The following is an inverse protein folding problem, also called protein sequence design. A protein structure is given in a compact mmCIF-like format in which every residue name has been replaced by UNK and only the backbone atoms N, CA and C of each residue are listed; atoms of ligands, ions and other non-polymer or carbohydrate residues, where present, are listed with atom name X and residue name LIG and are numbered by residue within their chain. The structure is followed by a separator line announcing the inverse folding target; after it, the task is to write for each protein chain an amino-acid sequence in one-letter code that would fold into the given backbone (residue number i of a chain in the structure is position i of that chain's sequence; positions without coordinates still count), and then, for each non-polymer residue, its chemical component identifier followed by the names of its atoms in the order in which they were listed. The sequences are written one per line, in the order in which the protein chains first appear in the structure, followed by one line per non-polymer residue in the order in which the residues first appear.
data_IF_837984469238
#
_entry.id   IF_837984469238
#
_cell.length_a   1.000
_cell.length_b   1.000
_cell.length_c   1.000
_cell.angle_alpha   90.00
_cell.angle_beta   90.00
_cell.angle_gamma   90.00
#
_symmetry.space_group_name_H-M   'P 1'
#
loop_
_entity.id
_entity.type
_entity.pdbx_description
1 polymer ?
#
# COMPACT_ATOMS: atom_id res chain seq x y z
N UNK A 1 -35.78 8.80 9.84
CA UNK A 1 -35.14 8.33 10.70
C UNK A 1 -33.72 8.64 10.27
N UNK A 2 -33.30 9.60 11.25
CA UNK A 2 -31.83 10.34 11.17
C UNK A 2 -31.12 8.74 11.98
N UNK A 3 -30.40 8.62 11.19
CA UNK A 3 -29.51 7.35 11.61
C UNK A 3 -28.14 8.46 12.24
N UNK A 4 -27.96 7.89 13.60
CA UNK A 4 -26.89 8.66 14.03
C UNK A 4 -25.36 8.91 13.39
N UNK A 5 -24.92 9.60 12.78
CA UNK A 5 -23.41 10.30 12.79
C UNK A 5 -23.00 10.20 14.05
N UNK A 6 -22.66 9.10 14.52
CA UNK A 6 -21.75 9.03 15.80
C UNK A 6 -20.97 9.57 15.27
N UNK A 7 -20.26 10.44 15.99
CA UNK A 7 -19.16 11.67 15.96
C UNK A 7 -17.74 10.25 16.29
N UNK A 8 -17.62 9.97 15.37
CA UNK A 8 -16.17 8.85 15.14
C UNK A 8 -14.95 10.32 15.95
N UNK A 9 -14.83 10.00 17.45
CA UNK A 9 -13.57 10.96 17.76
C UNK A 9 -12.21 10.84 17.03
N UNK A 10 -11.98 11.97 16.85
CA UNK A 10 -10.86 11.90 16.06
C UNK A 10 -9.36 11.06 16.82
N UNK A 11 -8.96 10.95 16.28
CA UNK A 11 -7.76 9.97 16.68
C UNK A 11 -6.72 11.67 17.36
N UNK A 12 -6.76 11.28 18.93
CA UNK A 12 -5.57 12.81 19.26
C UNK A 12 -4.75 12.10 20.31
N UNK A 13 -3.83 11.91 20.07
CA UNK A 13 -2.27 11.52 20.61
C UNK A 13 -2.09 13.36 21.68
N UNK A 14 -2.39 12.79 23.14
CA UNK A 14 -2.31 14.14 24.02
C UNK A 14 -0.85 13.79 24.86
N UNK A 15 0.36 14.22 24.17
CA UNK A 15 1.35 14.62 25.19
C UNK A 15 0.94 14.79 26.63
N UNK A 16 0.37 15.41 26.92
CA UNK A 16 0.32 15.84 28.76
C UNK A 16 -0.41 14.60 29.50
N UNK A 17 -0.74 14.00 29.01
CA UNK A 17 -1.73 12.45 29.73
C UNK A 17 -0.29 11.34 29.56
N UNK A 18 0.93 11.95 29.01
CA UNK A 18 2.27 11.18 29.38
C UNK A 18 3.24 11.85 30.10
N UNK A 19 3.86 10.91 30.66
CA UNK A 19 5.13 11.17 31.33
C UNK A 19 6.18 11.68 30.40
N UNK A 20 6.49 12.82 29.51
CA UNK A 20 7.20 13.16 28.47
C UNK A 20 8.17 13.96 29.28
N UNK A 21 8.47 14.58 29.87
CA UNK A 21 9.99 15.46 30.50
C UNK A 21 10.52 14.11 31.08
N UNK A 22 10.37 12.87 31.37
CA UNK A 22 10.97 11.60 31.63
C UNK A 22 11.87 11.39 30.36
N UNK A 23 10.93 11.25 29.58
CA UNK A 23 10.80 10.63 28.11
C UNK A 23 11.73 11.02 27.52
N UNK A 24 11.81 12.54 27.59
CA UNK A 24 12.40 13.57 26.85
C UNK A 24 13.79 13.62 27.53
N UNK A 25 14.03 13.55 28.94
CA UNK A 25 14.97 13.65 29.52
C UNK A 25 16.11 12.12 29.11
N UNK A 26 15.79 11.03 29.20
CA UNK A 26 16.28 9.66 29.24
C UNK A 26 16.82 9.60 27.24
N UNK A 27 16.13 10.36 26.41
CA UNK A 27 16.38 10.38 25.60
C UNK A 27 17.73 10.99 24.98
N UNK A 28 17.57 12.91 25.17
CA UNK A 28 18.07 13.61 25.39
C UNK A 28 20.03 13.13 26.04
N UNK A 29 19.70 12.41 26.87
CA UNK A 29 21.23 11.64 27.94
C UNK A 29 21.67 10.43 26.98
N UNK A 30 20.90 9.75 26.46
CA UNK A 30 21.08 8.64 25.82
C UNK A 30 21.71 9.12 23.94
N UNK A 31 21.63 10.21 23.61
CA UNK A 31 21.66 10.99 22.63
C UNK A 31 23.48 11.49 22.34
N UNK A 32 23.52 11.94 23.76
CA UNK A 32 24.72 12.87 24.25
C UNK A 32 25.72 11.36 24.50
N UNK A 33 24.97 10.24 24.91
CA UNK A 33 26.42 9.19 24.71
C UNK A 33 27.63 9.18 23.84
N UNK A 34 29.03 8.93 24.14
CA UNK A 34 29.51 8.15 23.15
C UNK A 34 29.23 6.78 22.55
N UNK A 35 28.96 6.47 21.13
CA UNK A 35 28.85 5.17 20.76
C UNK A 35 29.52 4.12 21.68
N UNK A 36 31.08 4.08 22.21
CA UNK A 36 31.22 3.03 22.89
C UNK A 36 30.67 3.06 24.51
N UNK A 37 29.99 3.99 24.91
CA UNK A 37 29.68 4.03 26.25
C UNK A 37 28.13 3.05 26.25
N UNK A 38 27.01 3.66 25.16
CA UNK A 38 26.06 3.35 24.75
C UNK A 38 26.19 1.75 24.36
N UNK A 39 27.14 0.96 23.85
CA UNK A 39 27.18 0.03 23.90
C UNK A 39 27.41 -1.06 24.98
N UNK A 40 28.73 -0.56 26.00
CA UNK A 40 28.77 -1.12 26.91
C UNK A 40 27.17 -0.99 28.15
N UNK A 41 26.11 -0.06 27.97
CA UNK A 41 25.27 0.20 28.56
C UNK A 41 24.08 -0.86 27.99
N UNK A 42 24.12 -1.16 26.88
CA UNK A 42 23.72 -2.88 26.12
C UNK A 42 23.56 -3.40 26.58
N UNK A 43 25.18 -3.94 27.02
CA UNK A 43 25.57 -4.95 27.46
C UNK A 43 25.68 -5.21 28.74
N UNK A 44 25.22 -4.17 29.92
CA UNK A 44 25.01 -3.60 31.32
C UNK A 44 23.37 -4.54 31.31
N UNK A 45 22.84 -4.54 30.13
CA UNK A 45 20.99 -5.06 30.24
C UNK A 45 21.16 -6.42 29.94
N UNK A 46 22.36 -7.40 29.86
CA UNK A 46 22.41 -8.94 29.46
C UNK A 46 22.87 -9.12 31.21
N UNK A 47 23.25 -8.22 32.22
CA UNK A 47 23.88 -8.65 33.64
C UNK A 47 22.46 -9.13 34.32
N UNK A 48 23.23 -9.14 35.51
CA UNK A 48 22.01 -9.99 36.33
C UNK A 48 21.80 -8.35 37.45
N UNK A 49 20.39 -8.28 37.42
CA UNK A 49 19.90 -7.25 38.35
C UNK A 49 20.95 -6.59 39.81
N UNK A 50 21.89 -7.83 40.11
CA UNK A 50 22.45 -7.88 41.49
C UNK A 50 23.93 -8.04 40.72
N UNK A 51 25.17 -7.46 41.42
CA UNK A 51 26.52 -8.08 40.90
C UNK A 51 27.48 -6.84 41.95
N UNK A 52 28.68 -7.47 41.71
CA UNK A 52 29.65 -6.71 42.63
C UNK A 52 30.44 -5.86 41.29
N UNK A 53 31.23 -4.55 42.02
CA UNK A 53 32.04 -4.07 40.80
C UNK A 53 33.26 -4.73 40.06
N UNK A 54 33.86 -5.90 40.66
CA UNK A 54 34.35 -6.52 40.23
C UNK A 54 33.84 -7.46 39.23
N UNK A 55 32.84 -7.89 39.23
CA UNK A 55 32.24 -9.17 38.44
C UNK A 55 31.59 -7.83 36.96
N UNK A 56 31.35 -6.65 37.55
CA UNK A 56 30.69 -5.69 36.36
C UNK A 56 31.94 -5.60 35.60
N UNK A 57 32.90 -5.26 36.22
CA UNK A 57 34.81 -5.17 35.27
C UNK A 57 34.83 -6.14 34.13
N UNK A 58 34.82 -7.29 34.74
CA UNK A 58 35.00 -8.17 34.13
C UNK A 58 33.70 -8.73 32.96
N UNK A 59 32.85 -8.62 33.05
CA UNK A 59 31.47 -8.90 32.40
C UNK A 59 31.99 -7.81 31.18
N UNK A 60 32.08 -6.78 31.41
CA UNK A 60 32.24 -5.71 30.38
C UNK A 60 33.69 -5.20 29.56
N UNK A 61 34.51 -6.41 30.24
CA UNK A 61 36.15 -6.39 29.46
C UNK A 61 36.59 -4.97 30.18
N UNK A 62 35.93 -4.07 31.17
CA UNK A 62 36.89 -3.02 30.97
C UNK A 62 38.26 -3.19 32.26
N UNK A 63 38.97 -1.93 31.97
CA UNK A 63 39.87 -1.72 33.36
C UNK A 63 39.32 -0.41 34.62
N UNK A 64 40.06 -0.31 35.32
CA UNK A 64 39.28 0.39 36.72
C UNK A 64 38.94 2.09 36.47
N UNK A 65 39.71 2.34 35.48
CA UNK A 65 39.44 3.71 34.77
C UNK A 65 38.24 3.75 34.43
N UNK A 66 38.31 2.63 33.23
CA UNK A 66 37.15 2.42 32.15
C UNK A 66 35.81 2.55 32.66
N UNK A 67 35.72 1.57 34.03
CA UNK A 67 34.76 1.31 34.80
C UNK A 67 34.23 2.57 35.46
N UNK A 68 34.96 3.36 35.89
CA UNK A 68 34.61 4.61 36.55
C UNK A 68 33.95 5.71 35.64
N UNK A 69 34.65 5.39 34.25
CA UNK A 69 34.37 6.89 33.18
C UNK A 69 32.64 5.71 33.25
N UNK A 70 32.79 4.97 32.67
CA UNK A 70 31.33 4.72 32.16
C UNK A 70 30.67 4.74 33.61
N UNK A 71 30.85 4.24 34.61
CA UNK A 71 30.04 4.78 35.72
C UNK A 71 29.34 6.25 35.75
N UNK A 72 30.53 7.03 35.62
CA UNK A 72 30.55 8.74 35.78
C UNK A 72 29.34 8.61 34.80
N UNK A 73 29.50 8.37 33.34
CA UNK A 73 28.86 8.38 32.36
C UNK A 73 27.34 8.36 31.96
N UNK A 74 26.93 7.23 33.02
CA UNK A 74 25.34 6.69 33.38
C UNK A 74 24.90 7.36 34.24
N UNK A 75 25.61 7.87 35.39
CA UNK A 75 25.25 7.84 36.51
C UNK A 75 23.94 9.14 36.26
N UNK A 76 23.33 9.78 35.51
CA UNK A 76 22.62 10.70 35.38
C UNK A 76 21.00 9.89 35.15
N UNK A 77 21.44 8.87 34.63
CA UNK A 77 20.42 8.04 33.93
C UNK A 77 19.49 6.87 35.58
N UNK A 78 20.53 7.52 36.76
CA UNK A 78 20.24 6.51 38.03
C UNK A 78 20.15 5.09 38.32
N UNK A 79 20.49 4.61 37.10
CA UNK A 79 20.41 2.68 36.96
C UNK A 79 21.33 1.84 37.64
N UNK A 80 22.42 2.49 37.69
CA UNK A 80 23.03 2.10 38.91
C UNK A 80 23.41 2.85 40.64
N UNK A 81 22.73 1.70 41.46
CA UNK A 81 22.75 1.92 42.71
C UNK A 81 23.99 1.40 43.46
N UNK A 82 25.42 1.87 43.58
CA UNK A 82 26.61 1.67 44.30
C UNK A 82 26.20 1.75 46.08
N UNK A 83 26.10 0.00 46.75
CA UNK A 83 26.17 -0.29 48.52
C UNK A 83 27.91 -0.86 48.38
N UNK A 84 28.68 -0.24 49.13
CA UNK A 84 29.71 -0.81 49.34
C UNK A 84 30.60 -1.45 48.01
N UNK A 85 30.72 -3.29 47.92
CA UNK A 85 30.78 -3.93 46.60
C UNK A 85 30.16 -4.23 46.17
N UNK A 86 28.70 -4.02 46.43
CA UNK A 86 27.55 -4.34 45.60
C UNK A 86 26.87 -3.35 45.07
N UNK A 87 26.78 -3.66 43.47
CA UNK A 87 26.12 -2.99 42.37
C UNK A 87 24.52 -3.76 41.82
N UNK A 88 23.50 -2.51 42.24
CA UNK A 88 22.13 -3.23 42.34
C UNK A 88 21.75 -2.23 40.51
N UNK A 89 21.22 -2.77 39.85
CA UNK A 89 20.40 -2.14 38.40
C UNK A 89 18.84 -1.91 38.75
N UNK A 90 18.36 -0.73 38.38
CA UNK A 90 17.57 -0.83 38.57
C UNK A 90 16.48 -1.10 37.48
N UNK A 91 15.65 -2.20 38.18
CA UNK A 91 14.72 -2.83 36.80
C UNK A 91 13.63 -1.64 36.12
N UNK A 92 12.77 -1.33 36.86
CA UNK A 92 12.27 -0.10 35.90
C UNK A 92 12.47 1.05 35.13
N UNK A 93 13.95 1.50 35.88
CA UNK A 93 14.14 2.56 34.97
C UNK A 93 14.91 1.65 33.48
N UNK A 94 15.76 0.81 33.94
CA UNK A 94 15.91 -0.33 32.95
C UNK A 94 15.21 -0.66 32.18
N UNK A 95 14.40 -0.99 32.71
CA UNK A 95 12.80 -1.45 30.95
C UNK A 95 11.93 0.12 30.33
N UNK A 96 12.61 1.16 30.99
CA UNK A 96 12.18 2.94 30.00
C UNK A 96 13.16 2.84 29.47
N UNK A 97 14.28 2.73 29.67
CA UNK A 97 15.57 3.20 28.85
C UNK A 97 15.92 2.24 27.87
N UNK A 98 15.63 0.62 27.94
CA UNK A 98 15.86 -0.37 26.86
C UNK A 98 14.94 0.05 25.56
N UNK A 99 13.87 -0.08 25.75
CA UNK A 99 12.86 0.83 24.56
C UNK A 99 13.46 1.70 23.80
N UNK A 100 14.62 2.85 24.60
CA UNK A 100 15.13 3.51 23.61
C UNK A 100 16.25 3.45 23.04
N UNK A 101 17.22 2.43 23.92
CA UNK A 101 18.58 1.58 23.60
C UNK A 101 18.38 1.25 22.25
N UNK A 102 17.14 0.37 22.22
CA UNK A 102 17.24 -0.26 20.86
C UNK A 102 17.72 0.70 19.27
N UNK A 103 17.43 1.97 19.52
CA UNK A 103 17.51 2.78 18.72
C UNK A 103 18.78 3.08 18.23
N UNK A 104 20.26 2.39 18.84
CA UNK A 104 21.60 2.56 18.98
C UNK A 104 22.01 1.42 18.64
N UNK A 105 21.33 0.45 18.03
CA UNK A 105 21.90 -0.62 17.44
C UNK A 105 21.67 -0.65 15.96
N UNK A 106 22.74 -1.25 15.66
CA UNK A 106 23.14 -1.47 14.54
C UNK A 106 22.38 -2.18 13.35
N UNK A 107 21.63 -3.35 13.71
CA UNK A 107 20.72 -4.04 13.10
C UNK A 107 19.21 -3.63 13.31
N UNK A 108 19.17 -2.20 14.24
CA UNK A 108 17.48 -1.93 14.33
C UNK A 108 16.60 -1.68 13.44
N UNK A 109 15.63 -2.13 13.20
CA UNK A 109 14.56 -2.16 12.52
C UNK A 109 13.39 -1.29 12.85
N UNK A 110 12.92 0.25 12.30
CA UNK A 110 12.39 0.98 12.72
C UNK A 110 10.45 0.78 12.07
N UNK A 111 10.15 -0.20 12.78
CA UNK A 111 9.12 -0.26 12.50
C UNK A 111 7.46 -0.63 13.46
N UNK A 112 6.63 -1.56 13.01
CA UNK A 112 5.87 -2.01 13.99
C UNK A 112 5.88 -2.81 15.10
N UNK A 113 7.22 -3.37 15.41
CA UNK A 113 7.46 -3.69 16.41
C UNK A 113 8.32 -3.01 17.56
N UNK A 114 8.89 -2.04 17.41
CA UNK A 114 9.05 -0.57 17.58
C UNK A 114 8.20 0.43 17.96
N UNK A 115 7.26 0.34 17.31
CA UNK A 115 5.80 1.08 18.11
C UNK A 115 5.02 0.22 18.89
N UNK A 116 5.31 -1.19 18.53
CA UNK A 116 4.02 -2.10 19.74
C UNK A 116 5.10 -2.04 21.22
N UNK A 117 6.20 -1.92 20.80
CA UNK A 117 7.26 -1.50 22.13
C UNK A 117 7.03 0.17 22.86
N UNK A 118 7.26 0.78 22.09
CA UNK A 118 6.99 2.25 22.39
C UNK A 118 5.64 2.25 23.31
N UNK A 119 4.44 1.95 22.86
CA UNK A 119 3.01 2.00 23.32
C UNK A 119 3.27 0.95 24.83
N UNK A 120 4.02 -0.13 25.04
CA UNK A 120 3.87 -0.66 26.48
C UNK A 120 4.41 0.33 27.50
N UNK A 121 5.02 1.71 26.68
CA UNK A 121 5.81 3.06 27.75
C UNK A 121 4.38 3.88 28.23
N UNK A 122 3.33 3.65 27.51
CA UNK A 122 2.39 4.47 27.63
C UNK A 122 1.09 3.86 28.86
N UNK A 123 0.60 4.04 29.70
CA UNK A 123 -0.75 3.99 30.51
C UNK A 123 -1.74 3.28 30.04
N UNK A 124 -1.75 2.47 30.32
CA UNK A 124 -3.02 1.04 29.22
C UNK A 124 -3.90 1.76 29.13
N UNK A 125 -4.73 2.53 30.14
CA UNK A 125 -5.99 3.00 30.08
C UNK A 125 -5.65 4.91 29.42
N UNK A 126 -4.63 5.00 29.06
CA UNK A 126 -4.80 6.45 27.82
C UNK A 126 -4.80 6.14 26.50
N UNK A 127 -3.45 4.80 25.91
CA UNK A 127 -4.16 4.48 24.87
C UNK A 127 -6.01 3.68 24.03
N UNK A 128 -6.62 3.37 24.56
CA UNK A 128 -7.59 3.42 24.10
C UNK A 128 -8.63 4.90 23.97
N UNK A 129 -8.52 6.37 24.34
CA UNK A 129 -8.52 7.55 24.24
C UNK A 129 -7.72 7.93 23.18
N UNK A 130 -6.62 7.93 22.94
CA UNK A 130 -5.51 8.57 22.09
C UNK A 130 -5.76 8.01 20.69
N UNK A 131 -6.16 6.47 20.62
CA UNK A 131 -6.59 6.09 19.42
C UNK A 131 -7.95 5.99 19.26
N UNK A 132 -9.24 6.15 20.22
CA UNK A 132 -10.31 5.77 20.25
C UNK A 132 -10.69 4.01 19.66
N UNK A 133 -9.82 3.93 20.44
CA UNK A 133 -10.39 1.99 20.60
C UNK A 133 -11.52 1.63 21.13
N UNK A 134 -12.44 0.70 21.33
CA UNK A 134 -13.23 0.42 22.26
C UNK A 134 -13.10 -0.17 23.15
N UNK A 135 -13.92 0.24 24.30
CA UNK A 135 -13.21 -0.58 25.84
C UNK A 135 -13.48 -2.06 25.71
N UNK A 136 -13.94 -2.66 25.07
CA UNK A 136 -13.81 -3.99 24.82
C UNK A 136 -13.21 -4.49 23.68
N UNK A 137 -11.74 -4.08 23.63
CA UNK A 137 -10.47 -4.63 22.73
C UNK A 137 -9.84 -5.42 23.25
N UNK A 138 -9.90 -6.41 23.35
CA UNK A 138 -9.00 -7.92 23.64
C UNK A 138 -7.59 -7.61 23.58
N UNK A 139 -7.15 -6.87 22.41
CA UNK A 139 -5.83 -6.69 22.28
C UNK A 139 -5.73 -5.33 21.56
N UNK A 140 -5.23 -4.02 22.43
CA UNK A 140 -4.59 -2.61 22.02
C UNK A 140 -4.40 -2.96 20.64
N UNK A 141 -2.82 -3.52 20.52
CA UNK A 141 -2.16 -3.31 19.22
C UNK A 141 -3.20 -4.05 18.10
N UNK A 142 -3.56 -5.21 18.30
CA UNK A 142 -4.12 -5.87 17.25
C UNK A 142 -5.57 -5.16 16.56
N UNK A 143 -6.31 -4.21 17.22
CA UNK A 143 -6.96 -3.11 16.88
C UNK A 143 -6.42 -1.99 16.35
N UNK A 144 -5.15 -1.56 16.65
CA UNK A 144 -4.45 -0.22 15.62
C UNK A 144 -3.74 -1.09 14.25
N UNK A 145 -3.92 -2.19 14.76
CA UNK A 145 -2.81 -2.79 13.43
C UNK A 145 -4.58 -2.99 12.68
N UNK A 146 -5.32 -3.66 12.60
CA UNK A 146 -6.46 -3.26 11.61
C UNK A 146 -7.25 -1.92 11.13
N UNK A 147 -7.00 -1.28 12.35
CA UNK A 147 -7.50 0.23 11.83
C UNK A 147 -6.64 1.07 11.18
N UNK A 148 -5.05 0.69 11.57
CA UNK A 148 -4.02 1.97 10.61
C UNK A 148 -3.35 1.41 10.06
N UNK A 149 -2.79 0.05 10.50
CA UNK A 149 -1.72 -0.73 9.79
C UNK A 149 -1.87 -1.87 8.78
N UNK A 150 -3.40 -2.13 8.99
CA UNK A 150 -3.66 -3.18 7.93
C UNK A 150 -3.04 -3.31 6.49
N UNK A 151 -3.60 -2.22 5.89
CA UNK A 151 -3.37 -2.24 4.35
C UNK A 151 -2.40 -0.43 4.07
N UNK A 152 -1.12 -0.30 3.54
CA UNK A 152 -0.45 0.70 2.90
C UNK A 152 -1.36 1.72 2.97
N UNK A 153 -2.42 1.86 2.35
CA UNK A 153 -3.37 3.05 1.92
C UNK A 153 -4.25 3.20 2.85
N UNK A 154 -4.64 2.60 4.09
CA UNK A 154 -5.11 2.61 5.52
C UNK A 154 -3.56 3.76 6.41
N UNK A 155 -2.59 3.25 6.13
CA UNK A 155 -1.63 3.78 6.88
C UNK A 155 -1.56 5.09 6.19
N UNK A 156 -1.39 5.12 5.11
CA UNK A 156 -0.97 6.61 4.75
C UNK A 156 -1.93 7.57 4.86
N UNK A 157 -3.13 7.09 4.80
CA UNK A 157 -4.61 7.89 5.05
C UNK A 157 -4.64 8.54 6.83
N UNK A 158 -3.99 7.33 8.17
CA UNK A 158 -3.95 7.92 8.61
C UNK A 158 -2.76 8.77 9.10
N UNK A 159 -2.07 8.84 8.07
CA UNK A 159 -0.54 9.76 8.18
C UNK A 159 -1.23 11.19 7.97
N UNK A 160 -1.59 11.36 6.48
CA UNK A 160 -2.68 12.22 6.38
C UNK A 160 -3.93 12.87 7.03
N UNK A 161 -4.75 12.28 7.74
CA UNK A 161 -5.49 12.84 8.83
C UNK A 161 -4.89 12.82 10.42
N UNK A 162 -3.91 12.82 10.36
CA UNK A 162 -3.22 13.16 12.00
C UNK A 162 -2.94 14.72 11.81
N UNK A 163 -3.94 15.65 13.14
CA UNK A 163 -3.95 16.72 13.55
C UNK A 163 -2.46 17.37 13.79
N UNK A 164 -2.94 18.17 13.25
CA UNK A 164 -1.52 19.46 13.11
C UNK A 164 -1.38 20.65 13.34
N UNK A 165 -2.55 20.67 14.71
CA UNK A 165 -2.91 21.70 15.58
C UNK A 165 -1.50 22.39 16.32
N UNK A 166 -1.07 21.26 17.12
CA UNK A 166 -0.42 21.10 18.29
C UNK A 166 1.43 21.25 17.41
N UNK A 167 1.70 20.63 16.56
CA UNK A 167 3.01 21.24 15.55
C UNK A 167 2.82 21.25 14.24
N UNK A 168 3.86 21.72 13.67
CA UNK A 168 4.06 21.86 12.09
C UNK A 168 4.44 21.18 11.25
N UNK A 169 3.76 19.98 11.50
CA UNK A 169 3.91 18.41 11.50
C UNK A 169 3.50 17.90 9.34
N UNK A 170 2.96 18.59 8.82
CA UNK A 170 2.53 18.54 7.41
C UNK A 170 3.92 18.69 6.34
N UNK A 171 4.96 19.56 6.62
CA UNK A 171 6.16 19.90 5.69
C UNK A 171 7.35 18.66 6.19
N UNK A 172 7.26 18.08 7.10
CA UNK A 172 7.75 17.19 7.80
C UNK A 172 7.30 15.57 7.08
N UNK A 173 6.14 15.36 7.08
CA UNK A 173 5.43 14.84 6.36
C UNK A 173 5.88 13.98 5.19
N UNK A 174 5.60 15.63 4.02
CA UNK A 174 5.99 15.46 2.80
C UNK A 174 7.27 15.62 2.38
N UNK A 175 8.25 15.77 3.13
CA UNK A 175 9.83 15.46 3.01
C UNK A 175 10.54 14.14 3.30
N UNK A 176 9.37 13.45 3.88
CA UNK A 176 10.24 11.81 4.43
C UNK A 176 9.31 11.32 3.73
N UNK A 177 8.29 11.64 2.66
CA UNK A 177 7.65 10.43 2.03
C UNK A 177 8.33 10.91 0.55
N UNK A 178 8.97 11.83 0.56
CA UNK A 178 9.49 12.79 -0.58
C UNK A 178 10.96 12.03 -0.83
N UNK A 179 11.89 12.27 0.09
CA UNK A 179 13.05 11.46 0.93
C UNK A 179 12.74 10.27 1.69
N UNK A 180 12.15 9.42 1.42
CA UNK A 180 11.71 8.16 2.14
C UNK A 180 12.93 6.85 2.14
N UNK A 181 13.71 7.08 1.41
CA UNK A 181 15.15 6.06 1.55
C UNK A 181 15.88 6.68 2.39
N UNK A 182 16.13 7.88 2.14
CA UNK A 182 17.16 8.60 3.00
C UNK A 182 16.89 9.13 4.62
N UNK A 183 15.18 9.27 4.77
CA UNK A 183 15.17 9.92 5.99
C UNK A 183 15.61 11.58 6.09
N UNK A 184 15.05 11.80 7.31
CA UNK A 184 15.73 13.57 7.56
C UNK A 184 16.27 13.38 8.66
N UNK A 185 17.08 14.50 8.51
CA UNK A 185 18.29 14.98 9.97
C UNK A 185 17.55 15.53 10.57
N UNK A 186 17.94 16.13 11.69
CA UNK A 186 17.43 16.58 13.01
C UNK A 186 17.73 18.58 12.22
N UNK A 187 18.43 18.81 11.23
CA UNK A 187 18.72 19.92 10.62
C UNK A 187 17.42 20.56 9.40
N UNK A 188 17.06 19.30 8.98
CA UNK A 188 16.08 19.54 7.79
C UNK A 188 14.75 19.62 8.76
N UNK A 189 14.55 19.03 10.08
CA UNK A 189 13.43 18.95 10.36
C UNK A 189 12.92 20.24 11.35
N UNK A 190 14.28 21.02 12.23
CA UNK A 190 14.65 22.30 12.53
C UNK A 190 13.76 23.26 11.69
N UNK A 191 14.65 22.82 10.29
CA UNK A 191 14.64 23.88 9.10
C UNK A 191 13.07 23.93 8.65
N UNK A 192 12.55 23.05 8.13
CA UNK A 192 10.59 22.48 8.03
C UNK A 192 9.90 22.93 9.16
N UNK A 193 10.05 22.79 10.22
CA UNK A 193 9.23 23.27 11.40
C UNK A 193 9.44 24.57 11.73
N UNK A 194 10.36 24.94 11.80
CA UNK A 194 10.89 26.02 13.15
C UNK A 194 11.25 26.14 14.47
N UNK A 195 10.76 24.52 14.88
CA UNK A 195 10.98 24.26 15.82
C UNK A 195 12.73 23.83 16.59
N UNK A 196 12.96 24.60 18.06
CA UNK A 196 14.22 24.21 18.02
C UNK A 196 13.88 23.35 19.82
N UNK A 197 15.14 22.80 20.41
CA UNK A 197 15.41 22.33 21.78
C UNK A 197 14.27 21.59 22.19
N UNK A 198 13.49 21.74 23.38
CA UNK A 198 12.51 20.60 23.92
C UNK A 198 10.87 20.45 23.04
N UNK A 199 10.68 21.77 22.19
CA UNK A 199 10.06 21.64 21.53
C UNK A 199 9.84 20.68 20.10
N UNK A 200 11.35 20.77 19.83
CA UNK A 200 11.78 20.14 18.55
C UNK A 200 11.54 18.69 19.32
N UNK A 201 12.17 18.15 20.27
CA UNK A 201 12.13 16.62 20.83
C UNK A 201 10.69 16.27 20.78
N UNK A 202 9.68 17.40 21.39
CA UNK A 202 8.39 17.24 21.58
C UNK A 202 7.94 16.65 20.47
N UNK A 203 8.28 17.46 19.35
CA UNK A 203 7.65 17.41 17.88
C UNK A 203 8.28 15.44 17.78
N UNK A 204 9.39 15.35 17.80
CA UNK A 204 9.60 13.99 17.32
C UNK A 204 8.94 12.61 17.69
N UNK A 205 8.81 13.21 19.46
CA UNK A 205 7.69 12.03 20.34
C UNK A 205 6.51 12.27 19.72
N UNK A 206 6.02 13.42 19.23
CA UNK A 206 4.33 13.37 18.92
C UNK A 206 4.65 12.29 17.36
N UNK A 207 5.08 12.70 16.25
CA UNK A 207 5.61 12.08 15.64
C UNK A 207 5.65 10.38 15.68
N UNK A 208 6.41 10.03 16.53
CA UNK A 208 6.39 8.45 16.44
C UNK A 208 4.84 8.02 17.50
N UNK A 209 4.95 8.37 18.55
CA UNK A 209 3.25 8.13 18.82
C UNK A 209 1.86 8.23 18.05
N UNK A 210 2.24 8.85 17.29
CA UNK A 210 1.12 9.33 15.60
C UNK A 210 1.33 7.81 14.56
N UNK A 211 2.70 7.66 15.09
CA UNK A 211 3.41 6.07 13.82
C UNK A 211 3.57 6.58 12.41
N UNK A 212 3.93 8.29 12.31
CA UNK A 212 4.19 8.53 11.46
C UNK A 212 6.08 8.57 11.40
N UNK A 213 6.98 8.46 11.79
CA UNK A 213 8.18 8.45 11.83
C UNK A 213 8.68 8.10 13.39
N UNK A 214 10.08 7.50 13.02
CA UNK A 214 11.21 6.98 13.75
C UNK A 214 12.15 7.62 13.45
N UNK A 215 12.83 8.40 15.42
CA UNK A 215 14.35 8.56 15.12
C UNK A 215 15.22 7.36 15.53
N UNK A 216 16.28 7.92 14.54
CA UNK A 216 17.07 6.50 14.12
C UNK A 216 18.37 6.82 14.84
N UNK A 217 19.61 6.69 15.21
CA UNK A 217 20.68 6.95 15.21
C UNK A 217 22.06 5.74 14.40
N UNK A 218 22.42 6.62 13.25
CA UNK A 218 23.56 5.85 12.79
C UNK A 218 24.80 6.54 13.25
N UNK A 219 25.55 5.23 13.84
CA UNK A 219 26.86 5.38 14.39
C UNK A 219 28.21 6.12 13.19
N UNK A 220 28.81 7.31 14.17
CA UNK A 220 29.68 7.97 13.34
C UNK A 220 30.81 8.05 13.97
N UNK A 221 31.47 7.13 14.69
CA UNK A 221 32.51 6.74 15.50
C UNK A 221 32.73 7.35 16.80
N UNK A 222 32.90 8.64 16.54
CA UNK A 222 32.78 9.66 18.25
C UNK A 222 31.23 9.92 18.20
N UNK A 223 30.69 10.01 17.48
CA UNK A 223 28.62 10.40 18.17
C UNK A 223 27.92 10.12 17.10
N UNK A 224 26.47 9.35 17.89
CA UNK A 224 25.91 9.34 17.22
C UNK A 224 25.05 10.57 15.89
N UNK A 225 24.76 10.11 15.03
CA UNK A 225 23.69 10.61 14.19
C UNK A 225 22.56 10.71 14.15
N UNK A 226 21.40 11.73 14.50
CA UNK A 226 20.68 11.48 14.52
C UNK A 226 19.49 11.68 13.46
N UNK A 227 18.45 10.68 13.40
CA UNK A 227 17.56 10.63 11.84
C UNK A 227 16.37 10.79 11.74
N UNK A 228 15.35 11.05 11.18
CA UNK A 228 14.02 10.80 11.69
C UNK A 228 13.81 9.52 10.02
N UNK A 229 13.24 8.54 10.34
CA UNK A 229 12.94 7.65 8.86
C UNK A 229 11.35 7.25 9.24
N UNK A 230 10.56 7.04 8.27
CA UNK A 230 9.79 6.72 7.65
C UNK A 230 9.65 5.04 8.10
N UNK A 231 8.84 4.78 9.09
CA UNK A 231 8.31 3.00 9.39
C UNK A 231 8.70 1.72 8.51
N UNK A 232 9.84 0.64 8.31
CA UNK A 232 10.32 0.24 7.70
C UNK A 232 9.03 -0.89 6.77
N UNK A 233 7.92 -1.02 7.16
CA UNK A 233 7.12 -1.39 6.17
C UNK A 233 6.35 -0.59 5.11
N UNK A 234 5.86 0.79 5.84
CA UNK A 234 5.81 1.57 4.92
C UNK A 234 6.71 2.07 3.72
N UNK A 235 8.16 2.66 4.16
CA UNK A 235 9.57 2.32 3.62
C UNK A 235 10.06 1.17 2.10
N UNK A 236 9.41 0.22 2.57
CA UNK A 236 9.77 -0.90 1.93
C UNK A 236 8.95 -0.93 0.76
N UNK A 237 7.49 -0.67 1.14
CA UNK A 237 6.56 -0.62 0.70
C UNK A 237 6.39 0.39 -0.47
N UNK A 238 6.81 1.84 -0.51
CA UNK A 238 7.41 2.65 -0.97
C UNK A 238 8.54 2.18 -1.98
N UNK A 239 9.59 1.52 -1.44
CA UNK A 239 10.63 1.36 -2.27
C UNK A 239 10.22 0.24 -3.57
N UNK A 240 9.30 -0.74 -3.10
CA UNK A 240 9.09 -1.49 -4.26
C UNK A 240 7.66 -0.83 -4.90
N UNK A 241 7.03 0.11 -4.29
CA UNK A 241 6.61 1.19 -5.81
C UNK A 241 7.02 1.69 -6.31
N UNK A 242 8.49 2.79 -5.99
CA UNK A 242 9.05 3.42 -6.37
C UNK A 242 10.38 2.46 -8.17
N UNK A 243 10.46 1.60 -7.81
CA UNK A 243 11.24 0.62 -8.48
C UNK A 243 10.48 0.62 -10.19
N UNK A 244 9.40 0.70 -9.90
CA UNK A 244 8.47 0.51 -11.60
C UNK A 244 7.59 1.40 -11.44
N UNK A 245 7.76 2.60 -11.94
CA UNK A 245 6.03 2.69 -13.25
C UNK A 245 5.71 2.10 -13.60
N UNK A 246 3.92 1.81 -12.67
CA UNK A 246 3.18 0.64 -12.28
C UNK A 246 2.53 0.95 -14.39
N UNK A 247 2.45 1.79 -14.90
CA UNK A 247 2.69 2.53 -16.45
C UNK A 247 3.60 3.33 -16.91
N UNK A 248 3.82 2.44 -17.90
CA UNK A 248 4.80 3.34 -19.12
C UNK A 248 4.18 4.64 -19.53
N UNK A 249 4.97 6.35 -19.72
CA UNK A 249 4.19 7.20 -20.21
C UNK A 249 4.21 6.50 -21.75
N UNK A 250 3.11 6.49 -22.51
CA UNK A 250 2.89 6.35 -23.28
C UNK A 250 2.39 7.69 -24.09
N UNK A 251 3.00 8.38 -25.05
CA UNK A 251 2.53 9.35 -26.16
C UNK A 251 1.16 9.28 -26.94
N UNK A 252 0.07 10.28 -26.64
CA UNK A 252 -1.02 9.53 -27.79
C UNK A 252 -1.03 9.44 -28.93
N UNK A 253 -0.33 10.09 -29.54
CA UNK A 253 0.38 10.17 -30.97
C UNK A 253 1.23 8.62 -31.57
N UNK A 254 1.40 8.19 -30.86
CA UNK A 254 2.70 6.94 -30.65
C UNK A 254 1.91 6.10 -30.83
N UNK A 255 0.17 5.37 -30.22
CA UNK A 255 -0.37 4.35 -30.47
C UNK A 255 -1.15 4.40 -31.81
N UNK A 256 -1.07 3.35 -32.24
CA UNK A 256 -2.34 3.15 -33.36
C UNK A 256 -3.65 1.87 -32.82
N UNK A 257 -4.43 3.22 -32.44
CA UNK A 257 -5.28 2.33 -31.99
C UNK A 257 -6.37 1.23 -32.96
N UNK A 258 -6.49 0.00 -32.93
CA UNK A 258 -6.98 -0.72 -33.69
C UNK A 258 -8.40 -0.31 -34.74
N UNK A 259 -9.41 -0.07 -34.23
CA UNK A 259 -10.28 0.54 -35.26
C UNK A 259 -10.60 2.19 -34.48
N UNK A 260 -10.49 3.03 -33.83
CA UNK A 260 -10.85 4.46 -33.37
C UNK A 260 -11.39 4.83 -33.10
N UNK A 261 -12.42 3.92 -32.81
CA UNK A 261 -14.03 3.98 -32.36
C UNK A 261 -14.35 3.80 -31.19
N UNK A 262 -15.07 4.53 -30.38
CA UNK A 262 -15.46 3.94 -29.02
C UNK A 262 -16.71 2.93 -28.86
N UNK A 263 -16.82 2.17 -27.73
CA UNK A 263 -17.25 1.22 -27.84
C UNK A 263 -17.78 0.48 -29.44
N UNK A 264 -16.68 -0.03 -29.76
CA UNK A 264 -16.12 -0.15 -31.07
C UNK A 264 -16.82 -2.17 -30.83
N UNK A 265 -17.01 -3.07 -29.96
CA UNK A 265 -17.42 -4.20 -30.18
C UNK A 265 -19.32 -4.30 -30.03
N UNK A 266 -19.57 -2.91 -29.64
CA UNK A 266 -21.07 -3.41 -29.13
C UNK A 266 -21.52 -2.47 -30.89
N UNK A 267 -21.06 -2.05 -31.40
CA UNK A 267 -21.20 -1.47 -32.66
C UNK A 267 -21.11 -2.16 -33.66
N UNK A 268 -19.74 -2.81 -33.82
CA UNK A 268 -19.62 -4.28 -34.56
C UNK A 268 -20.38 -5.41 -34.82
N UNK A 269 -20.80 -5.62 -33.43
CA UNK A 269 -22.21 -6.68 -32.92
C UNK A 269 -23.49 -6.08 -33.47
N UNK A 270 -23.45 -5.30 -33.37
CA UNK A 270 -24.67 -4.37 -34.12
C UNK A 270 -25.05 -4.14 -35.72
N UNK A 271 -23.56 -3.93 -36.19
CA UNK A 271 -23.48 -4.19 -37.91
C UNK A 271 -23.69 -5.74 -38.56
N UNK A 272 -22.91 -6.82 -37.43
CA UNK A 272 -23.25 -8.22 -38.04
C UNK A 272 -24.75 -8.89 -37.98
N UNK A 273 -25.56 -8.14 -36.74
CA UNK A 273 -26.80 -8.58 -36.43
C UNK A 273 -27.67 -8.08 -37.60
N UNK A 274 -27.65 -6.55 -37.83
CA UNK A 274 -28.00 -6.32 -38.95
C UNK A 274 -27.46 -6.94 -40.69
N UNK A 275 -26.85 -7.26 -40.70
CA UNK A 275 -26.04 -8.19 -41.58
C UNK A 275 -26.84 -9.26 -41.74
N UNK A 276 -26.35 -10.18 -40.35
CA UNK A 276 -27.33 -11.62 -40.27
C UNK A 276 -28.61 -11.43 -40.90
N UNK A 277 -29.70 -10.53 -40.55
CA UNK A 277 -31.01 -10.36 -40.86
C UNK A 277 -31.70 -10.06 -42.18
N UNK A 278 -30.48 -9.73 -43.21
CA UNK A 278 -30.31 -9.81 -44.75
C UNK A 278 -29.93 -10.87 -45.54
N UNK A 279 -28.60 -11.28 -44.59
CA UNK A 279 -28.05 -12.25 -45.71
C UNK A 279 -27.74 -13.19 -44.57
N UNK A 280 -28.57 -14.53 -44.36
CA UNK A 280 -28.66 -15.58 -42.86
C UNK A 280 -27.02 -16.06 -43.56
N UNK A 281 -26.32 -15.76 -42.67
CA UNK A 281 -24.59 -17.29 -42.84
C UNK A 281 -25.23 -18.45 -42.42
N UNK A 282 -24.72 -19.27 -43.56
CA UNK A 282 -24.32 -20.47 -43.16
C UNK A 282 -23.34 -21.35 -41.92
N UNK A 283 -23.35 -21.94 -41.70
CA UNK A 283 -22.44 -22.68 -40.34
C UNK A 283 -22.09 -23.63 -40.80
N UNK A 284 -20.47 -24.25 -41.15
CA UNK A 284 -19.98 -25.07 -42.08
C UNK A 284 -19.66 -26.40 -41.12
N UNK A 285 -18.52 -25.86 -39.80
CA UNK A 285 -18.89 -27.19 -38.33
C UNK A 285 -18.75 -26.64 -37.01
N UNK A 286 -19.31 -27.55 -35.78
CA UNK A 286 -19.45 -27.44 -34.77
C UNK A 286 -18.62 -28.14 -33.59
N UNK A 287 -17.76 -28.51 -34.65
CA UNK A 287 -16.30 -29.36 -33.41
C UNK A 287 -15.79 -28.19 -32.31
N UNK A 288 -16.39 -27.24 -31.86
CA UNK A 288 -15.35 -26.94 -30.68
C UNK A 288 -15.20 -24.96 -31.24
N UNK A 289 -15.16 -24.92 -32.15
CA UNK A 289 -15.28 -23.61 -33.25
C UNK A 289 -15.84 -23.22 -34.19
N UNK A 290 -17.39 -22.43 -33.53
CA UNK A 290 -17.93 -22.34 -35.00
C UNK A 290 -17.87 -21.59 -36.18
N UNK A 291 -17.05 -22.31 -37.75
CA UNK A 291 -17.10 -21.87 -38.50
C UNK A 291 -18.08 -21.55 -39.21
N UNK A 292 -17.70 -20.37 -40.14
CA UNK A 292 -19.18 -19.97 -40.99
C UNK A 292 -18.51 -19.73 -42.85
N UNK A 293 -19.37 -19.68 -43.53
CA UNK A 293 -18.95 -20.14 -45.24
C UNK A 293 -18.25 -18.89 -45.63
N UNK A 294 -16.98 -18.83 -46.22
CA UNK A 294 -16.06 -18.00 -46.36
C UNK A 294 -16.79 -16.77 -47.25
N UNK A 295 -17.85 -17.13 -48.36
CA UNK A 295 -18.04 -16.18 -49.57
C UNK A 295 -19.30 -15.21 -48.67
N UNK A 296 -19.86 -15.64 -47.64
CA UNK A 296 -21.33 -14.92 -46.68
C UNK A 296 -20.16 -14.11 -45.87
N UNK A 297 -19.03 -14.72 -45.30
CA UNK A 297 -18.18 -13.46 -44.41
C UNK A 297 -17.32 -12.64 -45.38
N UNK A 298 -16.42 -12.85 -46.72
CA UNK A 298 -16.06 -11.76 -47.30
C UNK A 298 -16.83 -10.61 -47.36
N UNK A 299 -18.30 -10.73 -48.01
CA UNK A 299 -19.56 -10.39 -47.53
C UNK A 299 -19.41 -9.02 -46.79
N UNK A 300 -19.36 -9.77 -45.14
CA UNK A 300 -19.34 -9.14 -44.17
C UNK A 300 -18.02 -8.37 -44.31
N UNK A 301 -17.16 -8.37 -44.32
CA UNK A 301 -15.85 -8.21 -44.13
C UNK A 301 -15.93 -6.85 -45.30
N UNK A 302 -16.39 -6.66 -46.41
CA UNK A 302 -16.74 -6.15 -46.97
C UNK A 302 -17.50 -4.83 -46.70
N UNK A 303 -18.00 -5.02 -45.78
CA UNK A 303 -19.18 -3.98 -45.11
C UNK A 303 -18.36 -3.31 -43.54
N UNK A 304 -17.70 -4.47 -42.78
CA UNK A 304 -16.89 -3.91 -41.74
C UNK A 304 -15.71 -4.95 -41.62
N UNK A 305 -15.03 -3.83 -42.34
CA UNK A 305 -13.10 -4.26 -42.41
C UNK A 305 -12.64 -4.47 -41.08
N UNK A 306 -12.05 -5.69 -40.52
CA UNK A 306 -11.38 -6.30 -39.49
C UNK A 306 -11.37 -7.87 -40.24
N UNK A 307 -10.75 -8.44 -39.53
CA UNK A 307 -10.14 -9.88 -39.71
C UNK A 307 -11.21 -11.00 -39.42
N UNK A 308 -11.23 -11.80 -40.34
CA UNK A 308 -12.09 -13.02 -40.33
C UNK A 308 -12.27 -13.34 -39.14
N UNK A 309 -11.23 -13.79 -38.40
CA UNK A 309 -10.95 -14.33 -36.97
C UNK A 309 -11.63 -13.58 -36.22
N UNK A 310 -11.88 -12.31 -35.95
CA UNK A 310 -12.38 -11.24 -35.24
C UNK A 310 -14.15 -11.13 -35.49
N UNK A 311 -14.47 -11.63 -36.94
CA UNK A 311 -16.19 -11.50 -37.13
C UNK A 311 -16.34 -12.69 -36.65
N UNK A 312 -15.79 -14.17 -36.77
CA UNK A 312 -16.37 -14.86 -36.29
C UNK A 312 -16.19 -15.05 -34.94
N UNK A 313 -15.80 -13.92 -34.01
CA UNK A 313 -15.88 -14.27 -32.88
C UNK A 313 -16.81 -13.27 -32.38
N UNK A 314 -17.28 -12.44 -33.35
CA UNK A 314 -18.40 -11.68 -33.12
C UNK A 314 -19.72 -12.52 -33.16
N UNK A 315 -19.58 -13.14 -34.14
CA UNK A 315 -20.79 -14.26 -34.79
C UNK A 315 -20.94 -15.41 -33.22
N UNK A 316 -19.93 -15.90 -32.76
CA UNK A 316 -19.92 -16.80 -31.73
C UNK A 316 -20.37 -15.67 -30.40
N UNK A 317 -20.09 -14.89 -30.43
CA UNK A 317 -20.40 -14.09 -29.05
C UNK A 317 -21.97 -13.50 -29.15
N UNK A 318 -22.18 -13.20 -30.07
CA UNK A 318 -23.75 -12.98 -30.75
C UNK A 318 -24.82 -14.09 -30.33
N UNK A 319 -24.38 -15.17 -30.57
CA UNK A 319 -25.32 -16.31 -30.13
C UNK A 319 -25.01 -16.63 -28.63
N UNK A 320 -23.75 -16.61 -28.16
CA UNK A 320 -23.89 -16.87 -26.35
C UNK A 320 -24.23 -15.78 -25.79
N UNK A 321 -24.36 -14.56 -26.45
CA UNK A 321 -25.66 -13.57 -25.51
C UNK A 321 -26.96 -13.79 -26.09
N UNK A 322 -27.55 -14.59 -26.56
CA UNK A 322 -28.91 -14.78 -27.12
C UNK A 322 -29.61 -13.25 -28.02
N UNK A 323 -28.93 -12.90 -28.88
CA UNK A 323 -28.69 -12.09 -29.55
C UNK A 323 -28.86 -12.61 -30.96
N UNK A 324 -28.13 -14.16 -31.35
CA UNK A 324 -28.24 -14.48 -32.74
C UNK A 324 -28.24 -16.18 -32.34
N UNK A 325 -28.83 -16.62 -33.24
CA UNK A 325 -28.93 -18.09 -32.52
C UNK A 325 -29.11 -19.11 -34.30
N UNK A 326 -28.54 -20.11 -34.08
CA UNK A 326 -28.64 -21.33 -35.39
C UNK A 326 -29.49 -22.11 -35.62
N UNK A 327 -30.47 -22.13 -37.02
CA UNK A 327 -31.87 -22.67 -36.94
C UNK A 327 -31.23 -23.38 -38.29
N UNK A 328 -31.34 -24.35 -38.58
CA UNK A 328 -31.26 -25.04 -39.76
C UNK A 328 -29.94 -25.25 -40.67
N UNK A 329 -28.95 -24.86 -39.42
CA UNK A 329 -27.48 -24.26 -40.51
C UNK A 329 -26.95 -23.32 -40.48
N UNK A 330 -28.03 -22.18 -40.31
CA UNK A 330 -27.93 -21.32 -40.64
C UNK A 330 -27.62 -19.93 -39.28
N UNK A 331 -27.10 -18.70 -39.36
CA UNK A 331 -27.45 -18.06 -38.28
C UNK A 331 -28.59 -17.14 -38.74
N UNK A 332 -29.60 -17.16 -37.32
CA UNK A 332 -30.76 -16.41 -37.37
C UNK A 332 -30.86 -14.83 -36.16
N UNK A 333 -31.78 -14.54 -36.24
CA UNK A 333 -32.03 -13.50 -35.35
C UNK A 333 -32.55 -13.88 -34.56
N UNK A 334 -32.03 -13.90 -32.87
CA UNK A 334 -32.82 -14.12 -31.69
C UNK A 334 -34.17 -13.45 -31.56
N UNK A 335 -35.06 -13.51 -30.20
CA UNK A 335 -36.25 -12.48 -30.04
C UNK A 335 -35.73 -11.48 -29.74
N UNK A 336 -34.23 -11.41 -29.16
CA UNK A 336 -33.82 -10.17 -28.01
C UNK A 336 -33.48 -9.46 -28.98
N UNK A 337 -32.75 -9.81 -29.95
CA UNK A 337 -31.74 -9.17 -31.47
C UNK A 337 -32.40 -7.55 -31.61
N UNK A 338 -33.92 -7.61 -31.70
CA UNK A 338 -34.47 -6.07 -32.81
C UNK A 338 -34.67 -5.42 -31.41
N UNK A 339 -35.46 -5.81 -30.33
CA UNK A 339 -34.95 -4.81 -29.22
C UNK A 339 -33.95 -4.58 -28.71
N UNK A 340 -32.94 -5.06 -29.17
CA UNK A 340 -31.44 -4.35 -28.67
C UNK A 340 -30.84 -3.12 -29.38
N UNK A 341 -31.29 -3.72 -30.82
CA UNK A 341 -30.99 -2.70 -31.95
C UNK A 341 -31.28 -1.66 -31.52
N UNK A 342 -32.20 -1.08 -30.93
CA UNK A 342 -33.66 -0.25 -30.80
C UNK A 342 -32.62 0.68 -29.53
N UNK A 343 -31.70 0.34 -29.35
CA UNK A 343 -30.41 1.30 -28.42
C UNK A 343 -29.88 1.53 -28.90
N UNK A 344 -29.80 3.12 -28.16
CA UNK A 344 -28.22 3.60 -28.42
C UNK A 344 -27.21 2.70 -28.00
N UNK A 345 -26.02 3.18 -28.50
CA UNK A 345 -24.63 2.67 -28.80
C UNK A 345 -24.16 2.20 -27.48
N UNK A 346 -24.11 3.23 -26.37
CA UNK A 346 -24.14 3.60 -25.05
C UNK A 346 -25.17 2.18 -23.83
N UNK A 347 -26.19 2.14 -24.24
CA UNK A 347 -27.27 1.42 -23.96
C UNK A 347 -26.84 0.07 -24.49
N UNK A 348 -26.69 -0.26 -25.16
CA UNK A 348 -26.09 -1.76 -26.30
C UNK A 348 -24.51 -1.73 -25.42
N UNK A 349 -24.09 -1.17 -25.29
CA UNK A 349 -22.83 -1.48 -24.52
C UNK A 349 -22.75 -1.55 -23.02
N UNK A 350 -23.65 -0.77 -22.30
CA UNK A 350 -24.19 -1.21 -21.18
C UNK A 350 -25.10 -2.51 -20.60
N UNK A 351 -25.46 -3.09 -21.82
CA UNK A 351 -26.31 -4.47 -21.84
C UNK A 351 -25.10 -4.92 -21.77
N UNK A 352 -24.12 -5.40 -22.73
CA UNK A 352 -22.93 -6.62 -22.47
C UNK A 352 -22.15 -5.89 -21.59
N UNK A 353 -22.27 -4.93 -20.91
CA UNK A 353 -21.20 -5.39 -19.74
C UNK A 353 -21.82 -5.88 -18.37
N UNK A 354 -23.60 -5.41 -18.26
CA UNK A 354 -24.18 -6.37 -17.26
C UNK A 354 -23.55 -7.98 -17.47
N UNK A 355 -24.00 -8.53 -18.53
CA UNK A 355 -24.32 -9.85 -18.90
C UNK A 355 -22.72 -10.90 -19.37
N UNK A 356 -21.66 -9.66 -19.55
CA UNK A 356 -20.49 -10.21 -19.72
C UNK A 356 -19.50 -10.34 -18.42
N UNK A 357 -19.70 -9.05 -18.07
CA UNK A 357 -18.73 -8.37 -16.88
C UNK A 357 -19.09 -8.89 -15.60
N UNK A 358 -20.39 -8.05 -15.14
CA UNK A 358 -21.13 -8.34 -14.04
C UNK A 358 -21.80 -9.77 -13.57
N UNK A 359 -22.09 -10.41 -14.02
CA UNK A 359 -22.77 -11.62 -14.02
C UNK A 359 -21.79 -12.82 -14.15
N UNK A 360 -21.09 -12.66 -15.00
CA UNK A 360 -19.94 -13.83 -15.15
C UNK A 360 -18.86 -13.70 -14.47
N UNK A 361 -18.54 -12.77 -13.67
CA UNK A 361 -17.08 -12.23 -13.14
C UNK A 361 -17.36 -12.46 -11.75
N UNK A 362 -16.85 -13.12 -10.84
CA UNK A 362 -17.38 -12.65 -9.85
C UNK A 362 -16.54 -11.43 -9.05
N UNK A 363 -14.90 -11.66 -9.44
CA UNK A 363 -13.81 -10.09 -9.24
C UNK A 363 -14.33 -8.89 -9.83
N UNK A 364 -14.87 -8.81 -10.24
CA UNK A 364 -15.49 -7.58 -11.56
C UNK A 364 -15.16 -6.40 -10.38
N UNK A 365 -15.93 -6.23 -9.52
CA UNK A 365 -15.64 -4.70 -9.22
C UNK A 365 -14.26 -4.94 -8.42
N UNK A 366 -13.42 -5.62 -8.09
CA UNK A 366 -12.19 -5.58 -7.84
C UNK A 366 -11.05 -5.45 -9.15
N UNK A 367 -11.59 -5.63 -10.09
CA UNK A 367 -10.58 -5.33 -10.90
C UNK A 367 -10.98 -4.00 -11.32
N UNK A 368 -12.34 -3.77 -11.34
CA UNK A 368 -12.79 -2.62 -11.84
C UNK A 368 -12.23 -1.46 -10.82
N UNK A 369 -11.80 -1.66 -9.61
CA UNK A 369 -11.06 -0.13 -8.81
C UNK A 369 -9.92 -0.40 -9.47
N UNK A 370 -9.39 -1.40 -9.86
CA UNK A 370 -7.78 -1.50 -10.60
C UNK A 370 -7.94 -0.21 -11.56
N UNK A 371 -8.69 -1.13 -12.60
CA UNK A 371 -8.36 -0.01 -13.83
C UNK A 371 -8.94 1.30 -13.44
N UNK A 372 -9.52 1.71 -12.69
CA UNK A 372 -9.74 3.06 -11.97
C UNK A 372 -8.66 4.04 -11.81
N UNK A 373 -7.21 3.34 -11.57
CA UNK A 373 -6.20 4.04 -11.39
C UNK A 373 -5.49 4.29 -13.03
N UNK A 374 -5.96 3.67 -14.67
CA UNK A 374 -5.76 4.31 -15.20
C UNK A 374 -6.49 4.70 -16.01
N UNK A 375 -6.76 5.62 -15.84
CA UNK A 375 -7.86 6.89 -16.13
C UNK A 375 -7.58 7.53 -16.23
N UNK A 376 -6.59 8.65 -15.96
CA UNK A 376 -5.91 9.23 -16.38
C UNK A 376 -4.87 9.38 -16.76
N UNK A 377 -4.63 7.91 -17.46
CA UNK A 377 -3.03 7.95 -18.11
C UNK A 377 -3.18 7.76 -19.30
N UNK A 378 -4.42 7.33 -20.17
CA UNK A 378 -4.34 7.36 -21.67
C UNK A 378 -4.18 6.17 -22.04
N UNK A 379 -3.27 6.13 -22.71
CA UNK A 379 -2.73 4.42 -23.30
C UNK A 379 -1.58 3.86 -22.36
N UNK A 380 -2.03 2.95 -22.37
CA UNK A 380 -1.06 2.03 -20.83
C UNK A 380 -0.91 0.58 -21.87
N UNK A 381 0.40 0.12 -21.41
CA UNK A 381 0.65 -1.56 -21.50
C UNK A 381 -0.17 -2.93 -21.34
N UNK A 382 -0.26 -3.22 -21.77
CA UNK A 382 -1.48 -4.72 -21.29
C UNK A 382 -0.88 -5.31 -19.84
N UNK A 383 0.66 -6.32 -20.48
CA UNK A 383 1.28 -6.41 -19.46
C UNK A 383 1.48 -5.87 -18.23
N UNK A 384 1.76 -4.54 -18.76
CA UNK A 384 1.69 -3.74 -16.95
C UNK A 384 0.38 -3.87 -16.39
N UNK A 385 -0.73 -3.48 -17.18
CA UNK A 385 -2.17 -3.43 -16.86
C UNK A 385 -2.14 -5.32 -15.71
N UNK A 386 -2.21 -5.60 -16.14
CA UNK A 386 -2.05 -7.48 -16.25
C UNK A 386 -1.19 -7.13 -14.81
N UNK A 387 -0.04 -7.04 -14.39
CA UNK A 387 0.82 -6.82 -13.55
C UNK A 387 0.11 -6.27 -12.04
N UNK A 388 -0.31 -5.00 -12.28
CA UNK A 388 -0.41 -4.40 -11.65
C UNK A 388 -2.11 -4.66 -10.85
N UNK A 389 -2.80 -4.86 -11.78
CA UNK A 389 -4.39 -5.60 -11.28
C UNK A 389 -4.12 -6.91 -9.92
N UNK A 390 -3.04 -7.37 -10.84
CA UNK A 390 -2.46 -9.08 -10.39
C UNK A 390 -1.77 -8.82 -9.30
N UNK A 391 -1.27 -7.62 -8.99
CA UNK A 391 -0.73 -7.59 -7.73
C UNK A 391 -0.98 -7.32 -6.27
N UNK A 392 -2.50 -7.41 -6.47
CA UNK A 392 -3.46 -7.58 -5.81
C UNK A 392 -3.40 -6.62 -4.39
N UNK A 393 -4.44 -6.88 -3.46
CA UNK A 393 -3.72 -5.40 -1.85
C UNK A 393 -2.87 -5.96 -1.14
N UNK A 394 -1.53 -5.47 -0.91
CA UNK A 394 -1.09 -5.25 0.16
C UNK A 394 -1.69 -5.43 1.39
N UNK A 395 -2.03 -6.96 2.56
CA UNK A 395 -1.85 -6.37 3.70
C UNK A 395 -0.73 -6.83 4.60
N UNK A 396 -0.75 -6.10 5.57
CA UNK A 396 0.51 -6.77 6.46
C UNK A 396 -0.06 -7.82 7.37
N UNK A 397 1.09 -8.94 7.15
CA UNK A 397 1.88 -10.14 7.62
C UNK A 397 2.92 -10.04 8.59
N UNK A 398 2.83 -11.25 9.40
CA UNK A 398 3.98 -10.88 10.19
C UNK A 398 4.82 -12.64 9.40
N UNK A 399 5.98 -12.06 9.07
CA UNK A 399 7.36 -12.55 8.59
C UNK A 399 7.95 -13.36 9.65
N UNK A 400 9.37 -13.71 9.11
CA UNK A 400 10.23 -14.10 10.44
C UNK A 400 11.00 -13.03 10.72
N UNK A 401 11.28 -11.65 10.14
CA UNK A 401 12.22 -10.85 10.37
C UNK A 401 10.86 -10.08 10.48
N UNK A 402 10.12 -9.81 10.94
CA UNK A 402 9.33 -9.11 11.65
C UNK A 402 7.76 -8.96 10.60
N UNK A 403 7.11 -7.43 10.93
CA UNK A 403 5.69 -7.19 10.00
C UNK A 403 6.48 -6.80 8.22
N UNK A 404 5.70 -7.37 7.36
CA UNK A 404 5.40 -7.10 5.73
C UNK A 404 4.39 -7.06 5.08
N UNK A 405 4.29 -5.86 4.55
CA UNK A 405 2.71 -5.52 3.22
C UNK A 405 3.23 -7.01 2.53
N UNK A 406 2.53 -8.17 2.49
CA UNK A 406 2.40 -8.73 1.91
C UNK A 406 0.60 -8.89 0.55
N UNK A 407 1.20 -9.59 -0.44
CA UNK A 407 -0.36 -9.73 -1.61
C UNK A 407 -1.04 -10.73 -0.61
N UNK A 408 -2.25 -10.94 -0.48
CA UNK A 408 -2.96 -11.76 0.05
C UNK A 408 -3.95 -11.80 -0.36
N UNK A 409 -4.68 -11.15 -1.57
CA UNK A 409 -5.63 -11.80 -2.97
C UNK A 409 -4.96 -11.13 -4.01
N UNK A 410 -4.08 -12.00 -4.84
CA UNK A 410 -4.11 -12.18 -6.44
C UNK A 410 -5.62 -12.25 -6.86
N UNK A 411 -5.98 -10.96 -7.50
CA UNK A 411 -6.67 -11.00 -8.85
C UNK A 411 -6.02 -11.39 -9.94
N UNK A 412 -6.19 -12.55 -10.14
CA UNK A 412 -5.29 -13.08 -11.73
C UNK A 412 -6.21 -12.57 -12.61
N UNK A 413 -5.41 -11.15 -12.99
CA UNK A 413 -6.26 -10.86 -14.67
C UNK A 413 -5.43 -10.91 -15.79
N UNK A 414 -6.26 -11.25 -16.41
CA UNK A 414 -5.85 -12.47 -17.75
C UNK A 414 -5.76 -11.62 -18.80
N UNK A 415 -5.71 -11.93 -20.36
CA UNK A 415 -6.01 -10.86 -21.00
C UNK A 415 -7.25 -11.48 -21.96
N UNK A 416 -7.88 -12.93 -21.35
CA UNK A 416 -9.12 -13.14 -21.54
C UNK A 416 -10.24 -12.02 -20.60
N UNK A 417 -10.15 -11.87 -19.09
CA UNK A 417 -10.36 -11.32 -18.98
C UNK A 417 -10.72 -9.61 -19.54
N UNK A 418 -9.44 -9.23 -20.03
CA UNK A 418 -9.44 -7.87 -21.02
C UNK A 418 -10.08 -7.96 -22.09
N UNK A 419 -10.23 -8.88 -22.90
CA UNK A 419 -11.12 -9.03 -24.08
C UNK A 419 -12.57 -8.94 -23.80
N UNK A 420 -12.90 -9.49 -22.46
CA UNK A 420 -14.21 -9.59 -21.97
C UNK A 420 -14.34 -7.71 -21.71
N UNK A 421 -13.89 -7.06 -21.16
CA UNK A 421 -13.80 -5.87 -20.63
C UNK A 421 -14.01 -4.55 -21.66
N UNK A 422 -13.31 -5.36 -23.41
CA UNK A 422 -13.17 -4.88 -24.05
C UNK A 422 -14.77 -4.85 -24.69
N UNK A 423 -14.95 -6.32 -25.04
CA UNK A 423 -16.43 -6.51 -25.56
C UNK A 423 -17.33 -5.90 -24.37
N UNK A 424 -17.35 -5.54 -23.46
CA UNK A 424 -18.32 -4.73 -22.31
C UNK A 424 -18.35 -3.01 -22.90
N UNK A 425 -17.22 -2.77 -23.93
CA UNK A 425 -16.92 -1.76 -24.49
C UNK A 425 -16.47 -0.56 -22.84
N UNK A 426 -15.46 -0.80 -21.89
CA UNK A 426 -14.89 -0.61 -21.03
C UNK A 426 -13.57 0.11 -21.43
N UNK A 427 -12.62 -1.19 -22.15
CA UNK A 427 -11.82 -0.29 -22.60
C UNK A 427 -11.70 -0.48 -24.68
N UNK A 428 -10.80 0.39 -25.05
CA UNK A 428 -9.89 0.28 -25.73
C UNK A 428 -8.62 -0.25 -26.03
N UNK A 429 -8.82 -1.23 -27.33
CA UNK A 429 -7.26 -1.49 -28.12
C UNK A 429 -6.95 -0.77 -28.65
N UNK A 430 -4.86 -0.70 -28.72
CA UNK A 430 -4.42 -0.05 -29.28
C UNK A 430 -2.71 -1.34 -29.25
N UNK A 431 -2.16 -0.31 -30.46
CA UNK A 431 -0.46 -1.06 -30.65
C UNK A 431 0.37 -0.22 -30.35
N UNK A 432 1.43 0.17 -29.88
CA UNK A 432 2.90 0.27 -29.93
C UNK A 432 4.02 -0.66 -30.04
N UNK A 433 4.70 0.15 -31.24
CA UNK A 433 5.91 -0.99 -31.43
C UNK A 433 5.86 -2.98 -31.74
N UNK A 434 4.98 -3.10 -32.17
CA UNK A 434 4.07 -4.39 -31.86
C UNK A 434 3.79 -5.13 -30.64
N UNK A 435 3.76 -4.36 -29.71
CA UNK A 435 3.01 -4.45 -28.04
C UNK A 435 1.69 -3.95 -27.72
N UNK A 436 0.93 -4.83 -27.44
CA UNK A 436 -0.33 -4.61 -27.01
C UNK A 436 -0.81 -3.47 -25.95
N UNK A 437 -1.44 -2.69 -26.09
CA UNK A 437 -1.81 -1.03 -25.25
C UNK A 437 -3.15 -1.35 -25.10
N UNK A 438 -3.93 -0.99 -24.17
CA UNK A 438 -5.37 -0.35 -23.83
C UNK A 438 -5.32 1.35 -22.86
N UNK A 439 -6.24 1.47 -23.20
CA UNK A 439 -7.09 2.39 -22.63
C UNK A 439 -8.02 2.67 -22.05
N UNK A 440 -9.21 3.07 -21.19
CA UNK A 440 -9.82 3.25 -20.79
C UNK A 440 -11.27 3.74 -22.04
N UNK A 441 -12.55 3.76 -22.67
CA UNK A 441 -13.76 4.14 -23.25
C UNK A 441 -13.54 5.71 -22.93
N UNK A 442 -13.84 6.42 -23.41
CA UNK A 442 -13.93 7.86 -23.21
C UNK A 442 -15.95 7.43 -23.01
N UNK A 443 -16.46 7.94 -22.38
CA UNK A 443 -18.09 7.81 -22.48
C UNK A 443 -18.61 9.39 -22.17
#
# INVERSE_FOLDING_TARGET
MQFDLQFQKKHKVDLSEYTVDQDLFFRARLAELEPAITKLLIELFYLSSKTTLQKLKNALDLTEIELKYFIDKIAPFQILFCEQDCVIIDKEVKKKIECFLAKFDEDFIPGIEYFQSLLKQVPINILPTWYSLPRSCDSIFLSLKEKIFQTPAQYLRHIKEVETETYPIQPVVQALLESFAEGLTLYDLKRLTGLDGAKLDECILFLEFNFIAVLTYENKEERWDAKLSLPHELKNYLKKQSVTPPFTTIAQTSVVPDRGIPLTFAFDLSQVIRFAKLYPLKVLSNEGSLKFDSKNLEKLEATLPCSTSYLENILQRGIELELLKIVDGYVTLHAQAEPWLLYSIEKQALSLYKVLWMQKNQNAKQSEKGLSAIIDKGWVLVDEVIAFISSGKPVLSRGKEGFTYEIQDEVKLTHEHLSTLFESGLIEWGQLDKRRCLRLTEL
#
